data_IF_132935125640
#
_entry.id   IF_132935125640
#
_cell.length_a   1.000
_cell.length_b   1.000
_cell.length_c   1.000
_cell.angle_alpha   90.00
_cell.angle_beta   90.00
_cell.angle_gamma   90.00
#
_symmetry.space_group_name_H-M   'P 1'
#
loop_
_entity.id
_entity.type
_entity.pdbx_description
1 polymer ?
#
# COMPACT_ATOMS: atom_id res chain seq x y z
N UNK A 1 25.98 17.48 55.58
CA UNK A 1 25.02 17.33 53.73
C UNK A 1 24.52 16.32 53.92
N UNK A 2 23.02 16.51 54.38
CA UNK A 2 21.93 15.22 53.45
C UNK A 2 21.73 15.64 52.24
N UNK A 3 22.47 14.93 51.12
CA UNK A 3 22.14 15.05 49.68
C UNK A 3 20.51 14.21 49.72
N UNK A 4 19.29 15.10 49.36
CA UNK A 4 18.17 14.57 48.79
C UNK A 4 18.18 13.53 47.60
N UNK A 5 17.76 12.68 48.23
CA UNK A 5 17.26 11.00 47.26
C UNK A 5 17.04 11.65 45.76
N UNK A 6 17.13 10.44 44.81
CA UNK A 6 16.74 11.09 43.64
C UNK A 6 15.41 10.61 43.53
N UNK A 7 14.47 9.94 44.14
CA UNK A 7 12.86 10.01 44.25
C UNK A 7 12.86 11.38 44.27
N UNK A 8 13.35 11.92 45.68
CA UNK A 8 12.67 13.60 45.83
C UNK A 8 12.79 14.48 45.15
N UNK A 9 13.71 14.45 44.03
CA UNK A 9 14.19 15.47 43.11
C UNK A 9 12.96 15.26 41.96
N UNK A 10 12.72 14.18 41.56
CA UNK A 10 11.53 13.82 40.61
C UNK A 10 10.06 14.02 41.85
N UNK A 11 9.75 13.94 42.23
CA UNK A 11 9.01 14.88 42.68
C UNK A 11 8.35 15.98 43.17
N UNK A 12 9.74 16.44 43.32
CA UNK A 12 9.69 18.20 43.50
C UNK A 12 10.04 18.81 41.95
N UNK A 13 10.08 18.19 40.90
CA UNK A 13 9.72 18.89 39.64
C UNK A 13 8.74 18.44 39.01
N UNK A 14 7.46 17.61 40.00
CA UNK A 14 6.31 17.72 39.22
C UNK A 14 6.32 16.50 38.29
N UNK A 15 7.04 15.87 38.38
CA UNK A 15 7.20 14.73 37.20
C UNK A 15 5.81 13.52 37.04
N UNK A 16 4.99 13.53 38.02
CA UNK A 16 3.77 12.89 38.03
C UNK A 16 2.95 13.73 37.66
N UNK A 17 3.33 14.66 37.06
CA UNK A 17 1.80 15.80 36.48
C UNK A 17 2.64 16.16 35.00
N UNK A 18 3.57 15.88 34.81
CA UNK A 18 4.04 15.62 33.69
C UNK A 18 3.73 14.61 32.98
N UNK A 19 3.43 13.49 33.71
CA UNK A 19 3.28 11.75 33.18
C UNK A 19 1.95 11.81 33.34
N UNK A 20 1.14 12.52 34.10
CA UNK A 20 -0.57 12.27 33.93
C UNK A 20 -0.58 13.52 32.86
N UNK A 21 0.12 14.58 32.64
CA UNK A 21 -0.54 15.33 31.26
C UNK A 21 -0.17 14.05 30.11
N UNK A 22 1.03 13.90 30.05
CA UNK A 22 1.33 13.13 28.78
C UNK A 22 -0.09 12.29 28.50
N UNK A 23 -0.35 11.32 29.68
CA UNK A 23 -1.14 10.89 29.22
C UNK A 23 -2.72 11.05 29.36
N UNK A 24 -3.21 12.49 29.14
CA UNK A 24 -4.14 13.24 29.23
C UNK A 24 -3.91 14.08 27.70
N UNK A 25 -3.01 14.06 27.32
CA UNK A 25 -2.82 14.44 25.71
C UNK A 25 -2.10 13.49 24.80
N UNK A 26 -1.92 12.35 25.21
CA UNK A 26 -1.56 10.94 24.25
C UNK A 26 -2.92 10.75 25.08
N UNK A 27 -3.70 10.34 23.70
CA UNK A 27 -5.14 9.31 23.35
C UNK A 27 -4.47 8.56 23.20
N UNK A 28 -4.59 6.98 23.59
CA UNK A 28 -4.07 5.98 23.45
C UNK A 28 -3.63 5.91 22.66
N UNK A 29 -2.30 5.63 21.99
CA UNK A 29 -2.03 5.47 20.34
C UNK A 29 -2.67 4.06 19.95
N UNK A 30 -3.24 4.41 19.13
CA UNK A 30 -3.92 3.35 17.91
C UNK A 30 -2.67 2.46 17.79
N UNK A 31 -2.08 1.42 18.14
CA UNK A 31 -1.62 0.52 17.78
C UNK A 31 -0.96 0.56 16.46
N UNK A 32 -0.03 0.97 16.33
CA UNK A 32 1.07 1.11 15.23
C UNK A 32 0.33 -0.01 13.85
N UNK A 33 0.27 0.57 12.61
CA UNK A 33 -0.85 -0.38 11.29
C UNK A 33 0.47 -0.98 11.09
N UNK A 34 0.49 -2.05 10.66
CA UNK A 34 1.29 -3.14 9.88
C UNK A 34 0.91 -2.77 7.85
N UNK A 35 2.00 -3.52 7.05
CA UNK A 35 1.99 -3.19 5.79
C UNK A 35 2.02 -4.70 5.36
N UNK A 36 1.19 -5.03 4.25
CA UNK A 36 1.03 -6.07 3.29
C UNK A 36 1.84 -5.65 2.05
N UNK A 37 2.51 -5.99 1.59
CA UNK A 37 3.07 -5.89 0.01
C UNK A 37 3.18 -7.54 -0.81
N UNK A 38 1.91 -7.21 -1.73
CA UNK A 38 2.20 -8.73 -2.36
C UNK A 38 3.07 -8.37 -3.64
N UNK A 39 3.93 -9.27 -3.76
CA UNK A 39 5.13 -8.95 -4.42
C UNK A 39 5.53 -10.21 -4.85
N UNK A 40 4.67 -11.42 -5.17
CA UNK A 40 4.82 -12.92 -5.49
C UNK A 40 5.18 -13.08 -6.78
N UNK A 41 4.75 -11.72 -7.93
CA UNK A 41 5.13 -12.26 -9.65
C UNK A 41 5.88 -11.87 -10.10
N UNK A 42 6.59 -12.55 -11.27
CA UNK A 42 7.44 -11.62 -11.88
C UNK A 42 7.55 -10.62 -12.82
N UNK A 43 5.46 -10.45 -13.14
CA UNK A 43 6.02 -8.97 -13.85
C UNK A 43 6.10 -9.47 -15.32
N UNK A 44 4.44 -9.39 -16.16
CA UNK A 44 4.41 -9.87 -17.35
C UNK A 44 4.81 -8.64 -17.79
N UNK A 45 5.67 -8.95 -19.20
CA UNK A 45 6.23 -8.20 -20.51
C UNK A 45 7.60 -6.98 -19.73
N UNK A 46 8.42 -7.77 -18.57
CA UNK A 46 9.85 -6.99 -17.67
C UNK A 46 10.80 -8.36 -17.85
N UNK A 47 10.38 -9.54 -18.55
CA UNK A 47 11.35 -11.12 -18.27
C UNK A 47 12.47 -10.78 -18.31
N UNK A 48 13.30 -9.67 -19.51
CA UNK A 48 14.23 -8.73 -19.54
C UNK A 48 15.16 -8.26 -18.32
N UNK A 49 14.33 -7.73 -17.88
CA UNK A 49 14.92 -6.72 -16.77
C UNK A 49 14.82 -7.71 -15.27
N UNK A 50 14.15 -8.88 -15.30
CA UNK A 50 13.83 -9.77 -14.03
C UNK A 50 13.75 -11.34 -14.83
N UNK A 51 15.45 -11.44 -14.76
CA UNK A 51 15.88 -12.59 -14.77
C UNK A 51 16.51 -13.14 -13.90
N UNK A 52 17.57 -12.09 -12.72
CA UNK A 52 17.93 -12.76 -11.66
C UNK A 52 17.11 -12.18 -10.31
N UNK A 53 16.35 -11.43 -10.44
CA UNK A 53 15.68 -10.66 -9.31
C UNK A 53 13.83 -10.28 -9.75
N UNK A 54 13.13 -10.18 -8.45
CA UNK A 54 11.56 -10.02 -9.02
C UNK A 54 11.74 -8.18 -9.08
N UNK A 55 10.39 -8.29 -9.96
CA UNK A 55 10.35 -6.81 -10.67
C UNK A 55 10.25 -5.82 -9.19
N UNK A 56 10.02 -6.11 -8.03
CA UNK A 56 9.99 -5.29 -6.57
C UNK A 56 11.51 -4.38 -6.51
N UNK A 57 12.44 -5.29 -7.20
CA UNK A 57 14.08 -4.95 -6.79
C UNK A 57 14.56 -4.60 -8.55
N UNK A 58 13.28 -3.97 -9.22
CA UNK A 58 13.73 -3.05 -10.16
C UNK A 58 14.82 -1.69 -9.62
N UNK A 59 15.90 -0.99 -9.62
CA UNK A 59 16.11 -0.02 -9.59
C UNK A 59 15.26 1.51 -10.21
N UNK A 60 14.56 2.08 -9.72
CA UNK A 60 13.68 3.19 -9.96
C UNK A 60 14.60 4.21 -9.46
N UNK A 61 14.68 5.36 -10.07
CA UNK A 61 15.56 6.76 -10.00
C UNK A 61 16.96 6.23 -8.71
N UNK A 62 17.60 5.00 -8.92
CA UNK A 62 18.84 4.66 -8.72
C UNK A 62 18.48 3.42 -7.33
N UNK A 63 17.22 3.41 -7.08
CA UNK A 63 16.88 3.15 -5.37
C UNK A 63 15.51 1.84 -6.29
N UNK A 64 15.94 0.84 -5.18
CA UNK A 64 14.83 -0.63 -5.75
C UNK A 64 13.29 0.05 -5.80
N UNK A 65 12.43 -0.57 -6.12
CA UNK A 65 10.73 -0.19 -5.75
C UNK A 65 10.25 -0.69 -4.01
N UNK A 66 10.61 -1.60 -3.79
CA UNK A 66 10.83 -2.52 -2.58
C UNK A 66 11.08 -1.58 -1.31
N UNK A 67 12.17 -0.34 -1.55
CA UNK A 67 12.80 0.67 -1.03
C UNK A 67 12.00 2.13 -0.93
N UNK A 68 11.36 2.02 -2.25
CA UNK A 68 10.59 2.96 -2.08
C UNK A 68 9.08 2.99 -1.18
N UNK A 69 8.71 1.74 -1.28
CA UNK A 69 7.31 0.90 -0.26
C UNK A 69 8.00 1.22 1.09
N UNK A 70 8.71 0.83 1.31
CA UNK A 70 9.53 0.60 2.77
C UNK A 70 9.84 1.85 3.82
N UNK A 71 10.18 2.48 2.62
CA UNK A 71 10.30 4.59 3.33
C UNK A 71 9.01 5.18 3.49
N UNK A 72 8.23 4.91 2.31
CA UNK A 72 6.99 5.67 2.77
C UNK A 72 6.07 5.24 4.11
N UNK A 73 5.92 3.68 4.21
CA UNK A 73 5.93 3.19 5.51
C UNK A 73 6.66 3.81 6.41
N UNK A 74 7.89 3.81 6.70
CA UNK A 74 8.62 4.44 7.86
C UNK A 74 8.45 6.01 8.36
N UNK A 75 7.94 6.40 7.51
CA UNK A 75 7.73 7.72 7.21
C UNK A 75 6.26 7.87 7.70
N UNK A 76 4.95 7.13 7.97
CA UNK A 76 4.02 6.93 8.18
C UNK A 76 4.35 5.64 9.93
N UNK A 77 5.32 5.88 10.28
CA UNK A 77 5.49 4.95 11.55
C UNK A 77 4.58 3.01 11.27
N UNK A 78 4.97 3.19 10.19
CA UNK A 78 4.86 1.52 9.34
C UNK A 78 5.97 0.67 9.97
N UNK A 79 6.04 -0.14 11.23
CA UNK A 79 7.31 -0.29 10.90
C UNK A 79 7.08 -2.34 11.25
N UNK A 80 6.12 -2.65 11.12
CA UNK A 80 5.84 -4.35 10.98
C UNK A 80 5.67 -4.27 9.29
N UNK A 81 6.18 -4.62 8.28
CA UNK A 81 5.91 -4.78 7.03
C UNK A 81 6.21 -6.41 6.45
N UNK A 82 5.12 -6.71 5.89
CA UNK A 82 4.94 -7.90 5.57
C UNK A 82 5.22 -7.99 4.26
N UNK A 83 6.15 -8.75 3.67
CA UNK A 83 6.36 -8.87 1.99
C UNK A 83 6.03 -10.37 1.69
N UNK A 84 5.04 -10.51 0.56
CA UNK A 84 4.44 -11.86 0.07
C UNK A 84 5.54 -11.82 -1.08
N UNK A 85 6.51 -12.85 -1.00
CA UNK A 85 7.30 -12.94 -2.34
C UNK A 85 7.04 -14.46 -2.61
N UNK A 86 7.14 -14.59 -4.14
CA UNK A 86 7.30 -15.81 -4.77
C UNK A 86 8.37 -15.92 -5.98
N UNK A 87 8.16 -15.31 -7.17
CA UNK A 87 9.28 -15.45 -7.68
C UNK A 87 10.98 -14.89 -7.30
N UNK A 88 11.93 -15.62 -7.42
CA UNK A 88 13.17 -15.06 -6.70
C UNK A 88 13.10 -14.39 -5.76
N UNK A 89 12.56 -14.83 -4.83
CA UNK A 89 12.36 -14.58 -3.48
C UNK A 89 13.72 -14.13 -2.64
N UNK A 90 14.45 -14.96 -2.99
CA UNK A 90 16.07 -15.03 -2.15
C UNK A 90 16.56 -13.65 -2.72
N UNK A 91 16.21 -13.02 -3.66
CA UNK A 91 16.75 -11.68 -4.04
C UNK A 91 16.47 -10.64 -3.48
N UNK A 92 15.13 -10.86 -3.12
CA UNK A 92 14.87 -9.71 -2.02
C UNK A 92 15.52 -9.63 -0.80
N UNK A 93 16.81 -8.31 -0.84
CA UNK A 93 17.22 -8.31 -0.12
C UNK A 93 17.23 -6.59 0.39
N UNK A 94 16.10 -6.21 1.61
CA UNK A 94 15.61 -5.37 1.91
C UNK A 94 15.71 -5.09 3.52
N UNK A 95 16.27 -4.25 4.05
CA UNK A 95 16.29 -4.66 5.60
C UNK A 95 14.85 -3.94 5.87
N UNK A 96 14.59 -4.35 7.38
CA UNK A 96 13.18 -4.14 8.10
C UNK A 96 12.21 -4.84 7.59
N UNK A 97 11.81 -5.90 6.65
CA UNK A 97 10.76 -6.76 6.53
C UNK A 97 10.77 -7.55 6.94
N UNK A 98 9.42 -8.63 6.52
CA UNK A 98 9.35 -10.09 6.95
C UNK A 98 8.82 -10.10 5.77
N UNK A 99 9.70 -10.86 4.89
CA UNK A 99 9.34 -11.90 3.94
C UNK A 99 7.95 -13.16 4.02
N UNK A 100 7.02 -13.56 3.60
CA UNK A 100 6.53 -14.45 3.29
C UNK A 100 6.50 -15.27 1.90
N UNK A 101 6.85 -16.66 1.69
CA UNK A 101 6.52 -16.57 0.64
C UNK A 101 5.44 -17.73 -0.03
N UNK A 102 5.03 -17.17 -1.58
CA UNK A 102 3.59 -18.04 -2.13
C UNK A 102 4.53 -18.94 -2.98
N UNK A 103 5.18 -20.03 -2.40
CA UNK A 103 5.44 -21.06 -3.76
C UNK A 103 4.53 -21.17 -4.62
N UNK A 104 3.69 -21.04 -4.65
CA UNK A 104 2.49 -21.20 -6.16
C UNK A 104 2.35 -20.04 -7.07
N UNK A 105 3.55 -18.76 -6.69
CA UNK A 105 3.17 -17.92 -7.20
C UNK A 105 2.98 -17.72 -8.69
N UNK A 106 3.69 -18.92 -9.68
CA UNK A 106 3.46 -19.05 -11.00
C UNK A 106 2.28 -19.43 -11.26
N UNK A 107 1.15 -20.31 -10.51
CA UNK A 107 -0.24 -20.33 -10.57
C UNK A 107 -1.32 -20.20 -9.96
N UNK A 108 -1.24 -18.92 -9.26
CA UNK A 108 -1.96 -18.50 -8.01
C UNK A 108 -2.22 -17.03 -8.24
N UNK A 109 -3.15 -16.55 -8.24
CA UNK A 109 -3.66 -15.04 -7.77
C UNK A 109 -3.33 -14.84 -6.59
N UNK A 110 -3.73 -12.95 -6.57
CA UNK A 110 -3.60 -12.28 -5.64
C UNK A 110 -3.91 -12.61 -4.54
N UNK A 111 -4.99 -13.29 -4.22
CA UNK A 111 -5.56 -13.53 -3.01
C UNK A 111 -5.21 -15.13 -2.19
N UNK A 112 -4.08 -15.66 -3.25
CA UNK A 112 -3.21 -16.92 -2.23
C UNK A 112 -2.43 -16.72 -1.62
N UNK A 113 -1.52 -15.21 -2.54
CA UNK A 113 -0.67 -14.25 -1.87
C UNK A 113 -1.23 -13.28 -0.11
N UNK A 114 -2.35 -12.96 -0.56
CA UNK A 114 -2.73 -12.55 1.04
C UNK A 114 -3.15 -13.49 2.18
N UNK A 115 -3.87 -14.70 1.12
CA UNK A 115 -4.06 -15.84 2.74
C UNK A 115 -2.79 -16.38 3.09
N UNK A 116 -1.53 -16.07 2.21
CA UNK A 116 0.00 -16.80 2.91
C UNK A 116 0.02 -15.35 3.78
N UNK A 117 0.10 -14.08 3.53
CA UNK A 117 0.40 -13.38 4.88
C UNK A 117 -0.31 -13.01 5.72
N UNK A 118 -1.60 -13.81 5.62
CA UNK A 118 -2.81 -13.86 6.92
C UNK A 118 -2.60 -14.43 7.84
N UNK A 119 -2.33 -16.45 7.19
CA UNK A 119 -1.99 -17.59 7.77
C UNK A 119 -0.44 -17.26 8.51
N UNK A 120 0.01 -16.38 8.29
CA UNK A 120 1.91 -15.72 8.82
C UNK A 120 1.63 -14.76 9.92
N UNK A 121 0.29 -14.45 9.96
CA UNK A 121 -0.16 -13.98 11.28
C UNK A 121 -0.22 -11.81 10.65
N UNK A 122 -0.47 -11.82 9.57
CA UNK A 122 -0.71 -10.29 9.05
C UNK A 122 -1.93 -9.41 9.52
N UNK A 123 -3.06 -9.97 9.56
CA UNK A 123 -4.61 -9.64 9.63
C UNK A 123 -4.69 -9.26 11.45
N UNK A 124 -3.43 -9.91 12.50
CA UNK A 124 -3.41 -9.82 13.73
C UNK A 124 -3.61 -8.53 14.27
N UNK A 125 -4.62 -8.30 15.49
CA UNK A 125 -4.69 -7.07 16.69
C UNK A 125 -4.48 -5.72 15.96
N UNK A 126 -3.70 -5.45 15.11
CA UNK A 126 -3.62 -3.78 14.18
C UNK A 126 -4.37 -3.31 12.86
N UNK A 127 -4.15 -2.32 13.02
CA UNK A 127 -4.85 -2.16 11.41
C UNK A 127 -4.13 -2.39 10.64
N UNK A 128 -4.32 -2.85 9.28
CA UNK A 128 -3.89 -3.50 7.92
C UNK A 128 -3.97 -2.51 6.63
N UNK A 129 -2.53 -2.08 6.36
CA UNK A 129 -2.15 -1.56 4.82
C UNK A 129 -2.11 -2.68 3.87
N UNK A 130 -2.67 -2.85 2.60
CA UNK A 130 -2.26 -3.68 1.70
C UNK A 130 -1.67 -2.96 0.50
N UNK A 131 -0.77 -3.30 -0.40
CA UNK A 131 -0.76 -2.59 -1.56
C UNK A 131 0.26 -3.94 -2.02
N UNK A 132 0.44 -3.31 -3.71
CA UNK A 132 1.15 -4.33 -4.55
C UNK A 132 2.83 -3.55 -4.67
N UNK A 133 3.63 -4.12 -4.55
CA UNK A 133 4.96 -4.08 -4.40
C UNK A 133 5.19 -3.84 -5.77
N UNK A 134 4.55 -3.25 -7.18
CA UNK A 134 5.05 -2.42 -8.41
C UNK A 134 4.31 -0.86 -8.00
N UNK A 135 3.79 -0.64 -7.08
CA UNK A 135 3.10 0.65 -6.90
C UNK A 135 4.02 1.82 -6.45
N UNK A 136 4.33 3.17 -7.46
CA UNK A 136 5.17 4.20 -6.89
C UNK A 136 4.16 4.95 -6.17
N UNK A 137 4.04 5.88 -5.27
CA UNK A 137 3.38 6.61 -4.76
C UNK A 137 3.66 7.88 -4.25
N UNK A 138 3.08 9.44 -4.33
CA UNK A 138 3.48 10.06 -3.62
C UNK A 138 2.92 9.98 -1.62
N UNK A 139 4.21 10.55 -0.75
CA UNK A 139 3.40 10.33 0.08
C UNK A 139 1.94 10.75 1.29
N UNK A 140 1.80 11.79 0.38
CA UNK A 140 0.11 12.12 0.82
C UNK A 140 -1.13 10.71 0.75
N UNK A 141 -0.72 10.25 -0.50
CA UNK A 141 -1.81 9.31 -0.99
C UNK A 141 -1.98 8.42 0.56
N UNK A 142 -0.74 7.87 1.06
CA UNK A 142 -0.46 6.77 2.20
C UNK A 142 -1.01 7.59 3.46
N UNK A 143 -0.54 8.60 3.59
CA UNK A 143 -0.78 9.48 4.81
C UNK A 143 -2.50 9.82 4.94
N UNK A 144 -2.81 10.03 4.15
CA UNK A 144 -4.55 10.27 3.58
C UNK A 144 -5.32 9.16 4.14
N UNK A 145 -4.77 7.73 3.07
CA UNK A 145 -5.57 6.39 3.49
C UNK A 145 -5.53 6.12 4.79
N UNK A 146 -4.60 6.24 5.08
CA UNK A 146 -4.37 6.01 6.87
C UNK A 146 -5.18 6.63 8.09
N UNK A 147 -5.46 8.16 7.51
CA UNK A 147 -6.27 8.92 8.32
C UNK A 147 -7.60 8.50 8.60
N UNK A 148 -8.48 7.75 7.07
CA UNK A 148 -9.22 7.87 6.97
C UNK A 148 -10.32 6.66 8.39
N UNK A 149 -11.37 7.17 8.95
CA UNK A 149 -11.74 6.57 9.90
C UNK A 149 -12.47 5.14 9.59
N UNK A 150 -12.40 4.75 8.11
CA UNK A 150 -13.56 3.65 7.70
C UNK A 150 -12.99 2.33 8.21
N UNK A 151 -13.48 1.27 8.20
CA UNK A 151 -13.36 -0.32 8.58
C UNK A 151 -12.67 -0.25 7.23
N UNK A 152 -13.07 -0.28 6.46
CA UNK A 152 -12.52 -0.67 4.60
C UNK A 152 -12.09 0.39 4.43
N UNK A 153 -10.89 0.85 3.54
CA UNK A 153 -10.70 2.14 2.74
C UNK A 153 -9.87 1.25 1.39
N UNK A 154 -10.38 2.13 0.39
CA UNK A 154 -9.71 2.02 -0.77
C UNK A 154 -9.23 3.19 -1.95
N UNK A 155 -7.97 3.42 -2.30
CA UNK A 155 -7.74 4.36 -2.83
C UNK A 155 -8.60 4.09 -4.66
N UNK A 156 -8.68 4.99 -5.10
CA UNK A 156 -9.20 5.06 -6.53
C UNK A 156 -8.55 6.54 -7.06
N UNK A 157 -8.86 6.37 -8.36
CA UNK A 157 -7.79 7.47 -9.12
C UNK A 157 -9.01 7.68 -10.04
N UNK A 158 -9.60 9.26 -9.69
CA UNK A 158 -10.74 9.47 -10.54
C UNK A 158 -10.32 9.97 -12.02
N UNK A 159 -9.23 10.16 -12.49
CA UNK A 159 -8.45 10.48 -13.85
C UNK A 159 -8.23 9.01 -15.12
N UNK A 160 -8.67 8.25 -14.38
CA UNK A 160 -8.38 6.91 -14.98
C UNK A 160 -9.64 6.44 -15.37
N UNK A 161 -10.62 6.64 -16.05
CA UNK A 161 -12.05 5.84 -16.40
C UNK A 161 -12.68 5.43 -17.69
N UNK A 162 -11.35 5.90 -18.91
CA UNK A 162 -11.63 4.82 -20.32
C UNK A 162 -11.33 3.86 -20.91
N UNK A 163 -10.41 3.47 -19.98
CA UNK A 163 -9.74 1.73 -20.74
C UNK A 163 -8.93 1.43 -19.66
N UNK A 164 -8.90 0.20 -19.36
CA UNK A 164 -8.44 -0.60 -18.29
C UNK A 164 -9.02 -1.42 -17.97
N UNK A 165 -7.81 -2.27 -16.75
CA UNK A 165 -7.63 -3.15 -15.62
C UNK A 165 -8.04 -2.36 -14.52
N UNK A 166 -8.81 -3.02 -13.41
CA UNK A 166 -9.41 -2.43 -12.18
C UNK A 166 -10.26 -1.02 -12.16
N UNK A 167 -11.21 -0.79 -13.13
CA UNK A 167 -11.97 0.06 -13.30
C UNK A 167 -13.27 -0.15 -11.58
N UNK A 168 -13.53 1.24 -11.31
CA UNK A 168 -14.05 1.07 -9.99
C UNK A 168 -15.50 1.98 -10.52
N UNK A 169 -16.43 1.44 -9.86
CA UNK A 169 -17.81 2.08 -9.75
C UNK A 169 -18.33 2.21 -8.25
N UNK A 170 -18.85 3.64 -8.09
CA UNK A 170 -18.72 3.91 -6.98
C UNK A 170 -20.10 4.07 -6.78
N UNK A 171 -20.52 5.09 -5.78
CA UNK A 171 -21.66 5.38 -4.50
C UNK A 171 -21.71 6.41 -5.63
N UNK A 172 -21.38 7.42 -5.54
CA UNK A 172 -20.76 8.31 -6.62
C UNK A 172 -19.51 9.10 -6.92
N UNK A 173 -19.22 10.01 -8.14
CA UNK A 173 -17.93 9.99 -8.80
C UNK A 173 -17.31 11.27 -7.80
N UNK A 174 -16.12 11.30 -8.27
CA UNK A 174 -15.68 12.70 -7.48
C UNK A 174 -16.02 13.46 -7.52
N UNK A 175 -16.22 14.74 -6.71
CA UNK A 175 -16.87 15.77 -6.99
C UNK A 175 -15.56 16.79 -6.67
N UNK A 176 -14.71 16.48 -6.81
CA UNK A 176 -13.36 17.30 -6.32
C UNK A 176 -13.38 18.46 -5.36
N UNK A 177 -14.39 18.31 -4.19
CA UNK A 177 -14.62 19.05 -3.50
C UNK A 177 -13.63 19.23 -2.44
N UNK A 178 -13.91 20.38 -1.86
CA UNK A 178 -12.78 20.43 -0.58
C UNK A 178 -13.18 20.07 0.85
N UNK A 179 -14.37 19.80 0.94
CA UNK A 179 -15.07 18.23 2.23
C UNK A 179 -14.97 17.16 1.33
N UNK A 180 -14.74 16.08 1.77
CA UNK A 180 -14.53 14.96 1.34
C UNK A 180 -16.02 14.05 1.27
N UNK A 181 -16.41 13.77 0.49
CA UNK A 181 -17.74 13.00 0.39
C UNK A 181 -17.67 11.77 0.82
N UNK A 182 -19.10 11.25 1.58
CA UNK A 182 -19.18 9.58 2.19
C UNK A 182 -18.87 8.86 0.48
N UNK A 183 -18.50 8.18 0.02
CA UNK A 183 -18.22 7.50 -1.04
C UNK A 183 -17.75 6.01 -0.61
N UNK A 184 -18.73 5.43 -1.66
CA UNK A 184 -18.59 3.85 -1.16
C UNK A 184 -18.42 3.46 -2.47
N UNK A 185 -17.13 1.89 -2.51
CA UNK A 185 -17.30 0.95 -3.65
C UNK A 185 -18.62 0.41 -4.41
N UNK A 186 -19.15 0.22 -5.31
CA UNK A 186 -20.26 -0.86 -5.52
C UNK A 186 -19.46 -2.16 -6.14
N UNK A 187 -18.73 -1.91 -7.25
CA UNK A 187 -18.12 -2.83 -7.62
C UNK A 187 -16.87 -2.61 -8.25
N UNK A 188 -16.07 -3.51 -8.71
CA UNK A 188 -14.26 -3.40 -9.72
C UNK A 188 -14.32 -4.44 -10.35
N UNK A 189 -14.19 -3.79 -12.27
CA UNK A 189 -14.30 -4.80 -12.97
C UNK A 189 -13.57 -4.05 -14.37
N UNK A 190 -13.42 -5.01 -14.97
CA UNK A 190 -12.77 -4.34 -16.63
C UNK A 190 -13.37 -3.98 -17.55
N UNK A 191 -13.10 -3.08 -18.20
CA UNK A 191 -13.98 -2.64 -19.24
C UNK A 191 -13.89 -3.78 -20.30
N UNK A 192 -15.29 -3.76 -20.94
CA UNK A 192 -15.61 -4.67 -21.80
C UNK A 192 -14.61 -4.37 -23.20
N UNK A 193 -13.96 -5.65 -23.98
CA UNK A 193 -13.34 -5.12 -24.82
C UNK A 193 -13.92 -4.92 -25.75
N UNK A 194 -13.65 -3.77 -26.70
CA UNK A 194 -14.58 -3.01 -27.57
C UNK A 194 -15.86 -2.17 -27.61
N UNK A 195 -16.23 -1.69 -25.95
CA UNK A 195 -16.93 -0.98 -25.98
C UNK A 195 -16.77 0.51 -25.67
N UNK A 196 -17.08 1.65 -26.17
CA UNK A 196 -17.06 2.61 -25.40
C UNK A 196 -17.45 3.50 -24.52
N UNK A 197 -17.08 4.07 -23.50
CA UNK A 197 -17.63 4.38 -22.32
C UNK A 197 -19.11 5.66 -22.80
N UNK A 198 -19.32 5.90 -23.81
CA UNK A 198 -20.19 6.60 -24.79
C UNK A 198 -21.87 5.65 -24.69
N UNK A 199 -21.48 4.53 -24.43
CA UNK A 199 -22.48 3.22 -24.78
C UNK A 199 -22.77 2.73 -23.45
N UNK A 200 -22.63 3.01 -22.11
CA UNK A 200 -23.26 2.25 -20.99
C UNK A 200 -23.75 3.30 -19.91
N UNK A 201 -25.12 3.00 -19.53
CA UNK A 201 -25.46 3.82 -18.89
C UNK A 201 -24.49 4.31 -17.16
N UNK A 202 -23.74 3.18 -16.94
CA UNK A 202 -23.16 3.02 -15.19
C UNK A 202 -21.67 3.27 -15.69
N UNK A 203 -21.43 4.29 -15.86
CA UNK A 203 -19.74 4.68 -15.80
C UNK A 203 -18.42 4.80 -14.88
N UNK A 204 -17.72 4.32 -14.78
CA UNK A 204 -16.87 3.62 -13.86
C UNK A 204 -16.52 5.33 -13.41
N UNK A 205 -16.21 4.99 -12.07
CA UNK A 205 -16.04 7.09 -11.11
C UNK A 205 -14.15 6.75 -11.24
N UNK A 206 -13.33 5.66 -11.46
CA UNK A 206 -12.30 5.95 -11.46
C UNK A 206 -11.31 4.48 -11.67
N UNK A 207 -10.18 4.46 -11.45
CA UNK A 207 -9.61 3.32 -11.28
C UNK A 207 -9.01 2.46 -10.05
N UNK A 208 -9.12 1.59 -9.05
CA UNK A 208 -8.95 1.18 -8.06
C UNK A 208 -7.14 0.97 -8.60
N UNK A 209 -6.33 1.78 -7.93
CA UNK A 209 -4.45 1.58 -7.76
C UNK A 209 -4.13 0.35 -7.06
N UNK A 210 -4.68 -0.36 -6.55
CA UNK A 210 -4.01 -1.54 -5.80
C UNK A 210 -4.16 -1.23 -4.42
N UNK A 211 -4.17 -0.15 -3.55
CA UNK A 211 -4.24 0.33 -2.25
C UNK A 211 -5.12 0.08 -1.68
N UNK A 212 -5.38 -0.69 -0.16
CA UNK A 212 -6.34 -1.25 0.54
C UNK A 212 -6.09 -0.81 2.22
N UNK A 213 -6.91 -0.11 3.14
CA UNK A 213 -6.68 0.00 4.30
C UNK A 213 -7.99 -0.76 5.22
N UNK A 214 -7.59 -1.30 6.26
CA UNK A 214 -8.56 -2.01 6.97
C UNK A 214 -8.59 -2.04 8.42
N UNK A 215 -9.01 -1.55 9.15
CA UNK A 215 -9.37 -1.92 10.63
C UNK A 215 -10.50 -2.10 11.46
N UNK A 216 -10.45 -2.15 12.94
CA UNK A 216 -11.72 -2.22 13.51
C UNK A 216 -12.29 -3.41 13.02
N UNK A 217 -13.84 -3.66 13.13
CA UNK A 217 -14.42 -5.07 12.54
C UNK A 217 -13.99 -5.29 11.22
N UNK A 218 -13.68 -4.34 10.14
CA UNK A 218 -13.29 -4.66 9.18
C UNK A 218 -12.60 -5.90 8.77
N UNK A 219 -11.46 -6.01 9.73
CA UNK A 219 -10.55 -6.86 9.76
C UNK A 219 -11.14 -8.32 9.89
N UNK A 220 -11.73 -8.22 10.44
CA UNK A 220 -12.84 -9.33 10.94
C UNK A 220 -13.73 -9.85 9.38
N UNK A 221 -14.27 -9.04 9.05
CA UNK A 221 -15.19 -8.85 7.84
C UNK A 221 -14.48 -9.49 6.76
N UNK A 222 -12.74 -8.90 5.99
CA UNK A 222 -12.27 -9.23 5.62
C UNK A 222 -11.63 -10.31 5.64
N UNK A 223 -11.58 -11.57 7.44
CA UNK A 223 -10.91 -12.30 6.74
C UNK A 223 -12.17 -13.56 6.60
N UNK A 224 -13.58 -13.14 7.13
CA UNK A 224 -14.66 -14.10 6.73
C UNK A 224 -14.63 -13.91 5.41
N UNK A 225 -14.98 -12.65 4.73
CA UNK A 225 -15.51 -13.36 3.03
C UNK A 225 -14.20 -13.81 2.45
N UNK A 226 -12.78 -13.51 3.23
CA UNK A 226 -11.62 -14.26 2.45
C UNK A 226 -11.72 -15.76 2.84
N UNK A 227 -12.39 -15.75 3.92
CA UNK A 227 -12.68 -17.68 4.00
C UNK A 227 -13.78 -18.10 3.48
N UNK A 228 -14.87 -17.62 3.04
CA UNK A 228 -15.58 -18.15 2.04
C UNK A 228 -14.99 -18.09 0.58
N UNK A 229 -14.08 -17.19 0.01
CA UNK A 229 -13.73 -17.35 -0.92
C UNK A 229 -12.64 -18.60 -1.34
N UNK A 230 -11.73 -18.53 -0.16
CA UNK A 230 -11.09 -20.05 -0.05
C UNK A 230 -11.92 -21.26 -0.67
N UNK A 231 -12.84 -21.08 -0.40
CA UNK A 231 -13.68 -22.68 -0.19
C UNK A 231 -14.72 -22.84 -2.17
N UNK A 232 -14.20 -21.51 -2.57
CA UNK A 232 -14.38 -21.83 -4.48
C UNK A 232 -13.12 -22.16 -5.19
N UNK A 233 -13.93 -23.04 -6.33
CA UNK A 233 -12.70 -24.00 -7.61
C UNK A 233 -12.04 -23.19 -7.92
N UNK A 234 -12.28 -21.60 -8.06
CA UNK A 234 -11.45 -20.58 -8.68
C UNK A 234 -10.53 -19.92 -7.95
N UNK A 235 -10.77 -20.21 -6.58
CA UNK A 235 -9.80 -19.58 -5.75
C UNK A 235 -8.24 -19.19 -6.07
N UNK A 236 -7.65 -19.84 -6.27
CA UNK A 236 -6.14 -20.52 -7.36
C UNK A 236 -6.39 -19.02 -8.05
N UNK A 237 -7.11 -18.36 -9.02
CA UNK A 237 -7.18 -17.35 -9.64
C UNK A 237 -7.41 -16.15 -9.52
N UNK A 238 -8.26 -15.80 -8.39
CA UNK A 238 -8.54 -14.86 -7.67
C UNK A 238 -7.42 -13.71 -7.29
N UNK A 239 -8.15 -12.29 -7.98
CA UNK A 239 -7.15 -10.90 -7.51
C UNK A 239 -8.38 -10.68 -5.72
N UNK A 240 -6.94 -9.60 -5.93
CA UNK A 240 -8.11 -8.36 -5.26
C UNK A 240 -9.11 -7.89 -5.36
N UNK A 241 -9.71 -7.66 -6.65
CA UNK A 241 -10.67 -7.28 -7.20
C UNK A 241 -12.56 -7.99 -6.75
N UNK A 242 -11.70 -9.26 -6.57
CA UNK A 242 -12.67 -10.51 -6.08
C UNK A 242 -13.16 -10.28 -4.87
N UNK A 243 -12.41 -10.06 -4.06
CA UNK A 243 -12.46 -9.55 -2.60
C UNK A 243 -13.34 -8.45 -2.04
N UNK A 244 -12.93 -7.33 -2.96
CA UNK A 244 -13.29 -6.15 -3.02
C UNK A 244 -14.86 -6.30 -3.36
N UNK A 245 -15.33 -7.15 -4.20
CA UNK A 245 -16.63 -7.44 -4.65
C UNK A 245 -17.37 -8.40 -3.62
N UNK A 246 -16.44 -9.28 -3.29
CA UNK A 246 -17.44 -10.17 -1.94
C UNK A 246 -17.54 -9.30 -1.14
N UNK A 247 -16.87 -8.24 -0.74
CA UNK A 247 -16.93 -7.39 0.59
C UNK A 247 -17.89 -6.50 0.23
N UNK A 248 -18.67 -6.18 -1.44
CA UNK A 248 -19.61 -5.14 -1.41
C UNK A 248 -20.86 -6.27 -1.28
N UNK A 249 -20.57 -7.00 -1.76
CA UNK A 249 -22.05 -8.11 -2.01
C UNK A 249 -22.38 -8.75 -0.72
N UNK A 250 -21.07 -8.63 0.36
CA UNK A 250 -21.69 -9.50 1.49
C UNK A 250 -22.57 -7.88 2.59
N UNK A 251 -22.41 -6.57 2.22
CA UNK A 251 -23.27 -5.89 2.09
C UNK A 251 -22.07 -4.90 3.63
N UNK A 252 -21.12 -5.31 3.28
CA UNK A 252 -19.75 -4.63 4.38
C UNK A 252 -19.68 -2.98 3.04
N UNK A 253 -19.67 -2.08 3.85
CA UNK A 253 -19.19 -0.20 3.54
C UNK A 253 -17.13 -0.45 2.95
N UNK A 254 -17.31 -0.13 1.76
CA UNK A 254 -15.88 -0.08 1.66
C UNK A 254 -15.83 1.16 0.62
N UNK A 255 -14.97 2.10 2.09
CA UNK A 255 -14.99 3.32 1.42
C UNK A 255 -14.25 3.56 0.55
N UNK A 256 -14.25 4.73 -0.52
CA UNK A 256 -13.28 5.56 -1.58
C UNK A 256 -12.80 6.68 -1.01
N UNK A 257 -11.48 6.51 -0.81
CA UNK A 257 -10.76 7.94 -1.63
C UNK A 257 -9.75 8.08 -2.55
N UNK A 258 -10.35 9.13 -3.07
CA UNK A 258 -10.24 9.77 -4.42
C UNK A 258 -9.13 10.33 -4.17
N UNK A 259 -8.20 10.09 -5.37
CA UNK A 259 -7.31 10.63 -5.97
C UNK A 259 -6.95 10.83 -7.15
N UNK A 260 -6.20 11.93 -7.88
CA UNK A 260 -6.02 12.26 -8.87
C UNK A 260 -4.39 12.51 -10.05
N UNK A 261 -4.15 11.14 -9.84
CA UNK A 261 -3.08 10.89 -10.34
C UNK A 261 -2.00 10.69 -9.10
N UNK A 262 -0.24 11.02 -9.73
CA UNK A 262 0.59 11.25 -8.28
C UNK A 262 0.76 9.43 -7.88
N UNK A 263 0.50 8.60 -8.67
CA UNK A 263 1.40 7.19 -8.54
C UNK A 263 1.48 6.82 -10.00
N UNK A 264 2.46 5.83 -9.95
CA UNK A 264 2.75 4.82 -10.78
C UNK A 264 2.51 3.50 -10.61
N UNK A 265 1.79 2.47 -11.63
CA UNK A 265 2.52 1.19 -11.01
C UNK A 265 3.56 0.70 -12.18
N UNK A 266 4.35 0.07 -11.71
CA UNK A 266 5.47 -0.35 -12.81
C UNK A 266 5.16 -1.93 -13.93
N UNK A 267 4.27 -1.72 -14.60
CA UNK A 267 3.58 -3.23 -15.17
C UNK A 267 4.64 -3.44 -16.73
N UNK A 268 5.06 -2.87 -17.19
CA UNK A 268 6.12 -3.04 -18.55
C UNK A 268 7.15 -2.06 -18.55
N UNK A 269 7.86 -2.11 -19.63
CA UNK A 269 9.24 -1.18 -19.63
C UNK A 269 8.75 0.04 -20.22
N UNK A 270 7.63 0.29 -20.59
CA UNK A 270 7.28 2.14 -20.78
C UNK A 270 7.12 2.98 -19.06
N UNK A 271 6.38 2.02 -18.24
CA UNK A 271 6.11 2.51 -17.19
C UNK A 271 7.22 2.36 -16.32
N UNK A 272 8.26 1.57 -16.63
CA UNK A 272 9.45 1.38 -15.97
C UNK A 272 10.29 2.52 -16.36
N UNK A 273 10.29 2.93 -17.42
CA UNK A 273 11.04 4.35 -18.14
C UNK A 273 10.11 5.76 -17.31
N UNK A 274 8.87 5.63 -16.91
CA UNK A 274 8.15 6.62 -16.94
C UNK A 274 8.61 7.11 -15.44
N UNK A 275 8.42 5.52 -14.86
CA UNK A 275 8.70 5.55 -13.39
C UNK A 275 9.81 6.08 -12.54
N UNK A 276 11.35 6.26 -13.16
CA UNK A 276 12.53 7.16 -13.16
C UNK A 276 12.01 8.54 -13.54
N UNK A 277 11.50 9.12 -13.95
CA UNK A 277 11.06 10.53 -14.20
C UNK A 277 10.18 10.85 -12.60
N UNK A 278 9.21 9.95 -12.10
CA UNK A 278 8.27 10.27 -11.25
C UNK A 278 9.20 9.98 -9.96
N UNK A 279 10.16 9.42 -10.07
CA UNK A 279 11.16 9.04 -9.10
C UNK A 279 12.06 10.33 -9.01
N UNK A 280 12.44 10.72 -9.93
CA UNK A 280 13.38 12.38 -9.74
C UNK A 280 12.58 13.72 -8.91
N UNK A 281 11.38 13.44 -9.57
CA UNK A 281 10.14 14.11 -8.96
C UNK A 281 10.20 14.58 -7.36
N UNK A 282 10.25 13.46 -6.84
CA UNK A 282 10.37 12.89 -5.55
C UNK A 282 11.76 13.37 -4.39
N UNK A 283 12.81 13.12 -5.29
CA UNK A 283 14.21 13.30 -4.31
C UNK A 283 14.31 14.73 -4.37
N UNK A 284 14.70 15.55 -3.32
CA UNK A 284 14.88 16.83 -2.76
C UNK A 284 16.28 17.08 -3.81
N UNK A 285 15.85 18.26 -4.46
CA UNK A 285 16.92 19.08 -5.01
C UNK A 285 18.18 19.47 -4.23
N UNK A 286 19.21 18.37 -4.66
CA UNK A 286 20.24 18.67 -3.30
C UNK A 286 20.70 17.10 -2.99
N UNK A 287 20.60 16.13 -3.62
CA UNK A 287 21.60 15.05 -3.36
C UNK A 287 22.62 14.75 -4.54
N UNK A 288 22.67 15.33 -5.28
CA UNK A 288 24.10 15.74 -6.18
C UNK A 288 25.22 14.78 -5.38
N UNK A 289 25.67 14.06 -5.05
CA UNK A 289 26.83 13.46 -4.73
C UNK A 289 27.99 14.74 -4.63
N UNK A 290 28.85 15.31 -3.54
CA UNK A 290 30.12 15.87 -3.65
C UNK A 290 30.73 15.01 -3.59
N UNK A 291 31.76 14.25 -4.73
CA UNK A 291 32.20 13.35 -4.68
C UNK A 291 33.03 13.84 -6.39
N UNK A 292 33.30 14.56 -7.34
CA UNK A 292 33.30 14.32 -9.01
C UNK A 292 34.49 15.43 -8.78
N UNK A 293 34.53 16.75 -7.96
CA UNK A 293 36.03 17.25 -7.98
C UNK A 293 36.87 17.18 -6.96
N UNK A 294 37.73 16.41 -6.84
CA UNK A 294 39.21 16.67 -6.74
C UNK A 294 39.87 15.65 -7.30
N UNK A 295 40.61 15.91 -8.20
CA UNK A 295 41.77 14.72 -8.81
C UNK A 295 41.79 15.30 -10.57
N UNK A 296 42.60 16.31 -11.18
CA UNK A 296 42.91 16.26 -11.71
C UNK A 296 44.14 17.96 -11.68
N UNK A 297 45.24 18.13 -10.95
CA UNK A 297 46.38 19.30 -11.17
C UNK A 297 47.12 18.85 -10.03
N UNK A 298 48.36 18.24 -10.44
CA UNK A 298 50.06 18.00 -10.02
C UNK A 298 50.76 16.66 -10.73
N UNK A 299 51.91 17.54 -11.24
CA UNK A 299 52.74 16.99 -11.82
C UNK A 299 52.28 16.67 -13.22
#
# INVERSE_FOLDING_TARGET
>A
DRVATVDEIFRLQGADEYSAAEKRYFAPSRPAPRAVVLAASRGDGLEALTLDKPKVMLPVGGKPLMRWLVDAFKKEAINEITVVAGYKADAIDTPGIKKVLNEQYASSGELVSLVAATDAGALFDNDLFVTYGDLLFRQYILKDLLQQDAEICVVVDSSQTELGVDLAWCSAPDDRGLFGQHVTLRHIGNAPVGVTSADTIDTPSGRWIGMLSVRGAGRRNVQAVLSTLRERDDFGALGMPALLNALTEAGHAVNVLYVHGHWRGVNDLEDFRRAGEFAHGQQPIGSASASDVRGADNV
#
